data_IF_019356856723
#
_entry.id   IF_019356856723
#
_cell.length_a   1.000
_cell.length_b   1.000
_cell.length_c   1.000
_cell.angle_alpha   90.00
_cell.angle_beta   90.00
_cell.angle_gamma   90.00
#
_symmetry.space_group_name_H-M   'P 1'
#
loop_
_entity.id
_entity.type
_entity.pdbx_description
1 polymer ?
#
# COMPACT_ATOMS: atom_id res chain seq x y z
N UNK A 1 -29.77 20.37 -7.89
CA UNK A 1 -30.50 20.95 -8.41
C UNK A 1 -32.28 21.20 -8.33
N UNK A 2 -33.03 19.88 -7.05
CA UNK A 2 -34.04 20.09 -6.34
C UNK A 2 -34.49 21.05 -6.01
N UNK A 3 -33.70 22.13 -5.24
CA UNK A 3 -33.57 23.01 -4.33
C UNK A 3 -33.34 24.46 -5.16
N UNK A 4 -33.18 24.42 -6.60
CA UNK A 4 -33.57 25.61 -7.38
C UNK A 4 -34.75 25.33 -7.72
N UNK A 5 -36.13 26.78 -6.97
CA UNK A 5 -36.87 27.25 -7.85
C UNK A 5 -37.65 27.20 -8.92
N UNK A 6 -38.01 26.59 -9.51
CA UNK A 6 -38.49 26.55 -11.23
C UNK A 6 -37.85 25.96 -12.21
N UNK A 7 -36.64 25.38 -11.39
CA UNK A 7 -35.77 24.38 -12.53
C UNK A 7 -36.43 23.68 -13.57
N UNK A 8 -37.67 23.45 -13.72
CA UNK A 8 -38.30 22.71 -14.50
C UNK A 8 -37.95 21.10 -14.60
N UNK A 9 -37.80 20.13 -13.38
CA UNK A 9 -36.82 19.28 -13.37
C UNK A 9 -38.17 18.41 -13.35
N UNK A 10 -38.42 17.04 -13.95
CA UNK A 10 -39.05 16.15 -13.91
C UNK A 10 -38.78 14.75 -13.16
N UNK A 11 -39.78 14.52 -11.85
CA UNK A 11 -38.95 13.56 -11.15
C UNK A 11 -37.89 14.15 -10.28
N UNK A 12 -37.20 14.89 -10.66
CA UNK A 12 -35.40 15.18 -9.49
C UNK A 12 -34.48 15.45 -10.65
N UNK A 13 -34.91 15.04 -11.89
CA UNK A 13 -34.13 14.83 -13.15
C UNK A 13 -34.49 16.20 -14.26
N UNK A 14 -33.19 16.54 -15.19
CA UNK A 14 -33.13 17.37 -16.10
C UNK A 14 -34.11 16.78 -17.41
N UNK A 15 -35.27 18.01 -17.73
CA UNK A 15 -35.50 17.54 -19.08
C UNK A 15 -35.52 18.47 -19.84
N UNK A 16 -35.73 17.81 -21.58
CA UNK A 16 -35.66 18.77 -22.31
C UNK A 16 -36.90 19.65 -22.95
N UNK A 17 -36.65 20.83 -23.09
CA UNK A 17 -37.70 21.32 -23.99
C UNK A 17 -38.45 20.00 -25.14
N UNK A 18 -39.76 20.53 -24.40
CA UNK A 18 -40.65 19.97 -25.92
C UNK A 18 -41.69 20.78 -26.82
N UNK A 19 -41.42 21.13 -27.64
CA UNK A 19 -42.39 21.53 -28.50
C UNK A 19 -43.40 21.59 -29.23
N UNK A 20 -43.50 20.16 -28.99
CA UNK A 20 -45.27 19.73 -29.55
C UNK A 20 -45.69 20.29 -28.23
N UNK A 21 -45.72 20.41 -27.06
CA UNK A 21 -46.27 20.79 -25.33
C UNK A 21 -46.06 21.93 -25.43
N UNK A 22 -45.31 22.41 -25.94
CA UNK A 22 -44.96 24.01 -25.52
C UNK A 22 -44.29 23.98 -24.05
N UNK A 23 -43.85 22.95 -23.72
CA UNK A 23 -43.14 22.74 -22.18
C UNK A 23 -41.44 23.14 -22.35
N UNK A 24 -41.23 24.24 -21.79
CA UNK A 24 -39.78 24.23 -21.51
C UNK A 24 -38.45 23.88 -20.65
N UNK A 25 -37.71 22.94 -21.62
CA UNK A 25 -36.76 22.73 -20.56
C UNK A 25 -36.23 23.11 -19.27
N UNK A 26 -35.70 22.04 -18.73
CA UNK A 26 -35.26 21.89 -17.45
C UNK A 26 -33.87 23.76 -17.63
N UNK A 27 -33.90 24.46 -16.49
CA UNK A 27 -32.88 25.52 -16.25
C UNK A 27 -31.69 24.71 -15.42
N UNK A 28 -30.73 25.15 -15.81
CA UNK A 28 -29.56 24.52 -15.57
C UNK A 28 -29.04 25.96 -14.85
N UNK A 29 -29.37 26.32 -13.65
CA UNK A 29 -28.57 27.67 -12.88
C UNK A 29 -26.78 27.33 -12.53
N UNK A 30 -26.10 28.78 -12.50
CA UNK A 30 -24.53 28.39 -12.56
C UNK A 30 -24.58 27.79 -11.29
N UNK A 31 -25.12 28.13 -10.39
CA UNK A 31 -24.71 27.88 -8.73
C UNK A 31 -24.66 25.91 -8.95
N UNK A 32 -25.32 25.07 -9.64
CA UNK A 32 -25.23 23.66 -9.88
C UNK A 32 -24.22 23.47 -10.85
N UNK A 33 -24.39 24.46 -12.06
CA UNK A 33 -23.23 24.10 -13.00
C UNK A 33 -21.94 24.00 -12.22
N UNK A 34 -21.57 25.49 -11.81
CA UNK A 34 -20.63 25.73 -10.76
C UNK A 34 -20.14 24.72 -9.82
N UNK A 35 -21.26 23.79 -8.91
CA UNK A 35 -20.93 22.84 -7.80
C UNK A 35 -20.45 21.81 -8.51
N UNK A 36 -20.81 20.88 -9.94
CA UNK A 36 -20.49 19.84 -10.20
C UNK A 36 -19.28 20.18 -10.72
N UNK A 37 -18.81 21.16 -11.25
CA UNK A 37 -17.76 21.14 -11.62
C UNK A 37 -16.13 21.26 -10.26
N UNK A 38 -16.99 21.88 -9.69
CA UNK A 38 -16.44 22.10 -7.98
C UNK A 38 -15.58 20.40 -7.77
N UNK A 39 -16.59 19.83 -7.34
CA UNK A 39 -16.59 18.44 -6.94
C UNK A 39 -15.67 17.67 -8.47
N UNK A 40 -15.70 17.94 -9.24
CA UNK A 40 -15.02 17.55 -10.51
C UNK A 40 -13.32 18.29 -10.14
N UNK A 41 -13.07 18.94 -9.48
CA UNK A 41 -11.99 20.32 -9.49
C UNK A 41 -11.60 19.42 -7.91
N UNK A 42 -12.37 19.50 -7.09
CA UNK A 42 -11.44 18.94 -6.24
C UNK A 42 -10.99 16.99 -5.87
N UNK A 43 -11.58 16.40 -6.80
CA UNK A 43 -11.35 14.88 -7.15
C UNK A 43 -9.79 15.32 -7.85
N UNK A 44 -9.65 16.17 -8.77
CA UNK A 44 -8.72 16.01 -9.31
C UNK A 44 -7.66 16.54 -8.76
N UNK A 45 -7.46 17.54 -7.58
CA UNK A 45 -6.35 17.78 -6.73
C UNK A 45 -6.18 17.05 -5.83
N UNK A 46 -7.56 16.53 -5.33
CA UNK A 46 -7.12 15.38 -4.79
C UNK A 46 -6.09 14.38 -5.18
N UNK A 47 -6.34 14.15 -6.72
CA UNK A 47 -5.23 13.12 -7.69
C UNK A 47 -3.53 13.62 -6.98
N UNK A 48 -3.52 14.77 -6.86
CA UNK A 48 -2.21 15.73 -6.67
C UNK A 48 -2.00 16.06 -8.22
N UNK A 49 -3.15 16.04 -9.30
CA UNK A 49 -3.20 17.33 -10.55
C UNK A 49 -3.61 18.28 -9.99
N UNK A 50 -3.02 19.40 -11.55
CA UNK A 50 -3.09 20.67 -11.40
C UNK A 50 -4.57 21.14 -12.48
N UNK A 51 -5.66 20.86 -11.90
CA UNK A 51 -6.59 21.30 -13.17
C UNK A 51 -6.40 22.10 -14.85
N UNK A 52 -7.12 22.02 -15.57
CA UNK A 52 -6.68 22.38 -16.83
C UNK A 52 -7.78 22.40 -17.63
N UNK A 53 -8.33 23.26 -17.95
CA UNK A 53 -9.63 23.16 -19.33
C UNK A 53 -9.61 22.70 -20.37
N UNK A 54 -8.55 22.50 -21.01
CA UNK A 54 -8.25 21.97 -21.98
C UNK A 54 -8.19 20.15 -22.02
N UNK A 55 -7.83 19.58 -21.02
CA UNK A 55 -8.01 18.36 -20.64
C UNK A 55 -9.30 17.91 -20.33
N UNK A 56 -9.30 16.37 -20.78
CA UNK A 56 -10.74 16.09 -20.55
C UNK A 56 -11.09 14.82 -19.84
N UNK A 57 -9.83 14.18 -19.31
CA UNK A 57 -9.57 13.19 -18.73
C UNK A 57 -9.02 13.27 -17.64
N UNK A 58 -9.04 14.21 -16.84
CA UNK A 58 -8.40 14.23 -15.73
C UNK A 58 -8.96 14.28 -14.61
N UNK A 59 -10.41 13.63 -14.70
CA UNK A 59 -11.23 13.13 -13.85
C UNK A 59 -10.79 11.54 -13.58
N UNK A 60 -10.83 11.00 -14.80
CA UNK A 60 -10.17 9.54 -14.87
C UNK A 60 -8.94 9.04 -14.38
N UNK A 61 -7.79 10.26 -14.40
CA UNK A 61 -6.43 10.15 -14.23
C UNK A 61 -6.38 10.23 -12.53
N UNK A 62 -7.27 11.11 -12.07
CA UNK A 62 -7.27 11.40 -10.71
C UNK A 62 -7.92 10.08 -10.03
N UNK A 63 -9.02 9.70 -10.72
CA UNK A 63 -9.40 8.36 -10.06
C UNK A 63 -8.67 6.83 -9.91
N UNK A 64 -7.40 6.90 -10.77
CA UNK A 64 -6.47 5.96 -11.55
C UNK A 64 -5.43 6.44 -10.20
N UNK A 65 -5.08 7.73 -9.79
CA UNK A 65 -4.11 8.29 -9.58
C UNK A 65 -4.54 7.70 -7.71
N UNK A 66 -5.81 8.47 -7.25
CA UNK A 66 -6.37 7.92 -6.18
C UNK A 66 -6.12 6.04 -5.70
N UNK A 67 -6.82 5.25 -7.06
CA UNK A 67 -6.93 4.15 -6.45
C UNK A 67 -5.59 3.42 -6.63
N UNK A 68 -4.32 3.59 -7.77
CA UNK A 68 -2.84 3.06 -7.49
C UNK A 68 -2.20 3.96 -6.22
N UNK A 69 -2.93 4.73 -5.12
CA UNK A 69 -1.89 4.98 -4.17
C UNK A 69 -2.84 4.25 -3.20
N UNK A 70 -3.28 3.26 -3.67
CA UNK A 70 -4.52 2.46 -2.95
C UNK A 70 -5.64 3.08 -2.02
N UNK A 71 -6.57 2.39 -2.50
CA UNK A 71 -7.88 1.69 -1.27
C UNK A 71 -7.24 0.86 -0.75
N UNK A 72 -7.22 1.56 0.88
CA UNK A 72 -6.09 1.10 1.72
C UNK A 72 -6.46 -0.17 2.55
N UNK A 73 -5.44 -1.57 1.73
CA UNK A 73 -5.47 -2.27 2.16
C UNK A 73 -4.07 -1.87 3.48
N UNK A 74 -3.97 -1.07 4.21
CA UNK A 74 -3.15 -0.49 4.71
C UNK A 74 -3.92 -0.80 6.37
N UNK A 75 -4.74 -1.06 6.63
CA UNK A 75 -6.00 -1.18 7.92
C UNK A 75 -4.86 -2.30 8.67
N UNK A 76 -4.14 -1.48 9.89
CA UNK A 76 -3.85 -2.45 10.64
C UNK A 76 -4.78 -3.90 11.27
N UNK A 77 -4.04 -5.18 11.33
CA UNK A 77 -4.82 -6.17 11.95
C UNK A 77 -4.27 -6.57 12.71
N UNK A 78 -5.11 -7.24 13.55
CA UNK A 78 -4.31 -7.85 14.92
C UNK A 78 -3.17 -9.37 14.26
N UNK A 79 -2.24 -8.71 15.13
CA UNK A 79 -0.95 -9.53 14.44
C UNK A 79 -1.30 -10.88 13.82
N UNK A 80 -1.83 -11.85 14.55
CA UNK A 80 -2.00 -12.89 14.41
C UNK A 80 -2.90 -12.93 13.48
N UNK A 81 -3.21 -12.50 12.76
CA UNK A 81 -4.34 -12.20 10.61
C UNK A 81 -3.24 -11.65 10.20
N UNK A 82 -2.19 -11.01 10.45
CA UNK A 82 -1.54 -10.97 9.20
C UNK A 82 -0.84 -11.70 8.23
N UNK A 83 -0.98 -11.89 7.17
CA UNK A 83 -0.34 -13.02 6.23
C UNK A 83 1.27 -13.14 6.63
N UNK A 84 1.57 -14.80 6.29
CA UNK A 84 2.26 -15.18 6.46
C UNK A 84 3.71 -14.60 6.05
N UNK A 85 5.21 -14.36 6.53
CA UNK A 85 6.40 -13.92 5.68
C UNK A 85 6.18 -14.31 4.34
N UNK A 86 6.74 -13.41 3.26
CA UNK A 86 7.10 -14.23 2.06
C UNK A 86 8.20 -13.68 1.12
N UNK A 87 9.07 -14.30 0.61
CA UNK A 87 10.41 -13.87 0.13
C UNK A 87 9.35 -13.88 -1.32
N UNK A 88 9.33 -12.79 -2.02
CA UNK A 88 8.97 -12.30 -3.38
C UNK A 88 9.82 -12.79 -4.53
N UNK A 89 10.35 -13.76 -4.73
CA UNK A 89 10.82 -14.77 -5.82
C UNK A 89 9.71 -16.12 -6.13
N UNK A 90 10.30 -16.44 -7.39
CA UNK A 90 9.66 -17.25 -7.99
C UNK A 90 9.48 -18.53 -7.21
N UNK A 91 10.22 -18.86 -6.43
CA UNK A 91 10.54 -20.02 -5.56
C UNK A 91 10.52 -19.96 -4.16
N UNK A 92 9.97 -18.90 -3.86
CA UNK A 92 9.96 -17.94 -2.53
C UNK A 92 10.98 -18.60 -1.53
N UNK A 93 12.31 -18.39 -1.74
CA UNK A 93 13.59 -18.39 -1.05
C UNK A 93 14.62 -17.24 -1.66
N UNK A 94 15.41 -17.02 -0.56
CA UNK A 94 16.47 -16.14 -0.26
C UNK A 94 17.95 -16.55 -0.41
N UNK A 95 18.20 -16.14 -1.49
CA UNK A 95 19.76 -16.95 -1.54
C UNK A 95 20.40 -16.22 -0.21
N UNK A 96 21.81 -17.50 0.40
CA UNK A 96 21.98 -16.95 1.37
C UNK A 96 23.87 -17.93 1.53
N UNK A 97 24.33 -16.97 1.49
CA UNK A 97 26.19 -17.02 0.69
C UNK A 97 26.75 -17.42 2.37
N UNK A 98 27.25 -18.71 3.07
CA UNK A 98 28.53 -19.18 4.34
C UNK A 98 29.64 -18.72 3.15
N UNK A 99 30.59 -18.43 4.47
CA UNK A 99 31.97 -18.07 3.88
C UNK A 99 32.64 -18.87 5.78
N UNK A 100 33.59 -19.83 5.16
CA UNK A 100 34.39 -20.37 6.17
C UNK A 100 35.15 -19.37 6.73
N UNK A 101 35.81 -18.96 7.67
CA UNK A 101 36.87 -18.33 8.19
C UNK A 101 37.93 -19.26 8.57
N UNK A 102 39.38 -19.03 8.69
CA UNK A 102 40.59 -20.26 9.24
C UNK A 102 40.08 -19.80 11.31
N UNK A 103 39.75 -18.57 11.34
CA UNK A 103 39.85 -18.18 13.22
C UNK A 103 38.65 -18.33 13.73
N UNK A 104 37.11 -18.71 12.87
CA UNK A 104 35.64 -18.91 13.32
C UNK A 104 35.49 -19.72 12.94
N UNK A 105 33.93 -19.69 13.21
CA UNK A 105 32.40 -20.38 12.31
C UNK A 105 32.51 -20.05 11.01
N UNK A 106 32.96 -19.16 10.73
CA UNK A 106 32.72 -18.30 9.52
C UNK A 106 31.68 -17.20 9.65
N UNK A 107 31.07 -16.92 8.42
CA UNK A 107 29.86 -15.83 8.57
C UNK A 107 28.77 -16.11 6.86
N UNK A 108 27.93 -15.68 7.62
CA UNK A 108 26.79 -15.74 6.03
C UNK A 108 26.27 -14.33 5.84
N UNK A 109 26.21 -14.56 4.87
CA UNK A 109 25.52 -13.03 3.84
C UNK A 109 24.57 -13.50 2.89
N UNK A 110 23.84 -11.89 2.47
CA UNK A 110 22.55 -12.10 1.46
C UNK A 110 22.75 -11.07 1.15
N UNK A 111 22.44 -10.92 -0.22
CA UNK A 111 22.62 -10.13 -1.26
C UNK A 111 21.58 -8.99 -1.30
N UNK A 112 21.26 -8.13 -1.63
CA UNK A 112 20.86 -6.70 -1.93
C UNK A 112 19.55 -7.20 -3.06
N UNK A 113 18.72 -6.43 -2.97
CA UNK A 113 17.04 -6.62 -3.99
C UNK A 113 16.38 -7.52 -4.30
N UNK A 114 16.50 -8.12 -3.15
CA UNK A 114 15.32 -9.30 -2.81
C UNK A 114 14.10 -8.77 -2.48
N UNK A 115 13.31 -8.77 -2.98
CA UNK A 115 11.36 -8.41 -1.92
C UNK A 115 11.81 -9.62 -0.89
N UNK A 116 10.73 -9.01 0.21
CA UNK A 116 10.41 -9.58 1.42
C UNK A 116 9.36 -8.71 1.85
N UNK A 117 7.88 -9.64 2.03
CA UNK A 117 6.80 -8.89 2.83
C UNK A 117 6.80 -9.74 3.94
N UNK A 118 6.73 -8.80 5.19
CA UNK A 118 7.00 -9.45 6.97
C UNK A 118 5.82 -8.05 7.08
N UNK A 119 5.22 -8.70 8.30
CA UNK A 119 4.63 -8.09 9.47
C UNK A 119 5.27 -6.92 9.92
N UNK A 120 5.14 -5.56 9.71
CA UNK A 120 5.39 -4.72 10.73
C UNK A 120 4.42 -3.91 11.65
N UNK A 121 4.69 -4.04 12.96
CA UNK A 121 4.63 -4.12 14.00
C UNK A 121 3.68 -2.31 13.74
N UNK A 122 2.73 -1.78 14.44
CA UNK A 122 2.32 -0.48 14.34
C UNK A 122 1.67 -0.16 16.14
N UNK A 123 1.19 -0.98 16.42
CA UNK A 123 1.22 -1.42 18.07
C UNK A 123 1.35 -2.09 18.51
N UNK A 124 2.33 -1.82 19.71
CA UNK A 124 2.93 -3.34 20.07
C UNK A 124 2.30 -4.15 20.67
N UNK A 125 2.87 -5.68 20.65
CA UNK A 125 1.79 -6.46 20.91
C UNK A 125 0.40 -6.93 20.44
N UNK A 126 -0.04 -5.73 19.21
CA UNK A 126 -1.37 -5.92 19.04
C UNK A 126 -2.08 -5.78 17.52
N UNK A 127 -1.16 -4.74 16.74
CA UNK A 127 -1.23 -4.40 15.87
C UNK A 127 -0.57 -4.63 14.46
N UNK A 128 -0.14 -4.81 13.53
CA UNK A 128 0.27 -5.10 12.65
C UNK A 128 -0.11 -4.65 11.33
N UNK A 129 0.84 -4.35 10.43
CA UNK A 129 0.62 -4.48 8.72
C UNK A 129 2.07 -5.01 8.02
N UNK A 130 1.20 -6.08 6.73
CA UNK A 130 1.95 -6.78 5.77
C UNK A 130 2.50 -5.38 5.14
N UNK A 131 4.07 -5.33 4.85
CA UNK A 131 5.25 -4.27 4.23
C UNK A 131 5.85 -5.20 3.71
N UNK A 132 6.10 -4.99 2.09
CA UNK A 132 7.84 -5.37 1.49
C UNK A 132 8.31 -4.26 1.60
N UNK A 133 9.36 -4.69 1.89
CA UNK A 133 11.25 -4.35 1.55
C UNK A 133 11.57 -5.02 0.75
N UNK A 134 12.70 -4.29 0.46
CA UNK A 134 13.86 -4.98 -0.30
C UNK A 134 15.29 -5.25 0.69
N UNK A 135 15.58 -6.15 0.25
CA UNK A 135 17.25 -6.30 1.43
C UNK A 135 18.16 -5.52 0.45
N UNK A 136 18.66 -4.90 2.13
CA UNK A 136 20.14 -4.53 1.71
C UNK A 136 21.48 -5.65 1.72
N UNK A 137 22.45 -5.48 1.29
CA UNK A 137 23.17 -6.48 1.15
C UNK A 137 24.23 -6.31 2.92
N UNK A 138 23.67 -7.97 3.26
CA UNK A 138 24.17 -8.05 5.08
C UNK A 138 25.02 -9.06 5.16
N UNK A 139 25.91 -9.23 6.02
CA UNK A 139 26.82 -10.39 6.47
C UNK A 139 26.79 -10.04 8.09
N UNK A 140 26.70 -11.40 8.25
CA UNK A 140 26.61 -11.57 9.94
C UNK A 140 28.22 -10.95 10.55
N UNK A 141 28.23 -11.11 11.95
CA UNK A 141 29.82 -11.27 12.42
C UNK A 141 29.78 -12.88 12.43
N UNK A 142 31.41 -12.45 12.45
CA UNK A 142 31.97 -13.95 12.71
C UNK A 142 31.20 -14.61 13.91
N UNK A 143 31.00 -15.96 13.13
CA UNK A 143 30.54 -17.09 14.19
C UNK A 143 31.05 -17.83 14.86
N UNK A 144 30.79 -18.37 16.00
CA UNK A 144 31.53 -19.06 16.85
C UNK A 144 31.87 -20.30 15.89
N UNK A 145 32.79 -21.47 16.75
CA UNK A 145 32.88 -22.60 15.24
C UNK A 145 31.86 -23.73 16.32
N UNK A 146 31.81 -24.49 15.90
CA UNK A 146 30.77 -25.97 16.41
C UNK A 146 29.74 -25.61 17.35
N UNK A 147 28.46 -24.41 16.51
CA UNK A 147 27.55 -23.55 17.10
C UNK A 147 26.45 -23.69 15.81
N UNK A 148 25.32 -23.55 16.57
CA UNK A 148 24.13 -23.74 15.48
C UNK A 148 23.30 -21.96 15.74
N UNK A 149 23.02 -21.44 14.64
CA UNK A 149 22.17 -20.12 15.18
C UNK A 149 21.07 -20.79 13.52
N UNK A 150 19.92 -19.50 13.65
CA UNK A 150 19.22 -18.78 13.04
C UNK A 150 19.37 -17.67 12.32
N UNK A 151 19.01 -17.15 10.75
CA UNK A 151 18.98 -16.32 10.79
C UNK A 151 17.71 -15.63 10.62
N UNK A 152 17.85 -14.67 10.96
CA UNK A 152 16.16 -14.09 11.75
C UNK A 152 16.13 -12.60 10.67
N UNK A 153 14.79 -11.85 10.71
CA UNK A 153 14.59 -11.35 10.00
C UNK A 153 13.55 -10.35 10.85
N UNK A 154 13.54 -8.79 10.77
CA UNK A 154 12.67 -8.11 11.71
C UNK A 154 12.41 -6.71 10.99
N UNK A 155 11.59 -6.07 11.09
CA UNK A 155 11.07 -4.92 11.06
C UNK A 155 11.62 -3.69 12.20
N UNK A 156 12.41 -3.04 12.20
CA UNK A 156 12.49 -2.04 13.21
C UNK A 156 12.67 -0.76 12.73
N UNK A 157 11.91 0.38 13.12
CA UNK A 157 12.06 1.46 13.14
C UNK A 157 11.59 2.24 11.44
N UNK A 158 10.81 0.94 10.85
CA UNK A 158 10.35 1.08 9.66
C UNK A 158 11.33 0.02 8.62
N UNK A 159 12.75 -0.16 8.60
CA UNK A 159 13.77 -0.56 8.23
C UNK A 159 13.88 -2.36 8.38
N UNK A 160 13.56 -3.41 7.52
CA UNK A 160 14.09 -4.54 7.22
C UNK A 160 15.59 -4.97 8.09
N UNK A 161 15.82 -5.16 8.94
CA UNK A 161 16.84 -5.91 9.65
C UNK A 161 17.30 -7.33 9.73
N UNK A 162 18.31 -7.75 9.59
CA UNK A 162 18.68 -9.24 9.77
C UNK A 162 20.16 -9.70 10.60
N UNK A 163 19.40 -10.32 11.70
CA UNK A 163 20.21 -10.79 12.26
C UNK A 163 21.00 -12.38 12.87
N UNK A 164 21.71 -13.17 13.20
CA UNK A 164 21.89 -14.23 13.27
C UNK A 164 21.49 -14.61 15.26
N UNK A 165 20.62 -15.45 15.42
CA UNK A 165 20.49 -15.67 16.63
C UNK A 165 20.95 -16.99 16.64
N UNK A 166 21.76 -17.20 18.48
CA UNK A 166 22.40 -19.07 18.44
C UNK A 166 20.88 -19.86 19.01
N UNK A 167 20.92 -20.80 18.39
CA UNK A 167 19.74 -21.74 18.80
C UNK A 167 20.33 -22.98 17.63
N UNK A 168 19.66 -24.01 17.84
CA UNK A 168 19.41 -25.53 17.78
C UNK A 168 17.74 -25.70 17.10
N UNK A 169 17.88 -26.53 16.24
CA UNK A 169 16.67 -27.21 15.61
C UNK A 169 15.54 -28.21 16.58
N UNK A 170 16.32 -28.08 17.42
CA UNK A 170 15.90 -28.62 18.69
C UNK A 170 14.78 -28.05 19.85
N UNK A 171 15.75 -26.76 19.78
CA UNK A 171 14.54 -25.55 20.61
C UNK A 171 13.42 -25.89 21.09
N UNK A 172 12.87 -25.46 22.02
CA UNK A 172 11.79 -24.86 22.14
C UNK A 172 10.99 -23.91 20.85
N UNK A 173 10.76 -23.90 20.01
CA UNK A 173 9.30 -22.84 19.44
C UNK A 173 9.69 -21.24 20.25
N UNK A 174 9.55 -20.30 19.71
CA UNK A 174 9.46 -19.43 20.79
C UNK A 174 8.14 -18.71 20.98
N UNK A 175 7.93 -18.66 22.04
CA UNK A 175 6.26 -18.20 22.34
C UNK A 175 6.30 -17.22 21.22
N UNK A 176 4.92 -17.21 19.55
CA UNK A 176 4.71 -16.11 19.13
C UNK A 176 3.66 -14.78 19.68
#
# INVERSE_FOLDING_TARGET
PKSVPSAGLVNGKFVDENPLTGTPGSLIPAAWGNGVTQEIVNVIKAGDLTPDETQNDQLLEAIQSVTAKGWNQDLALPIAALPLPTIATADARLAVTPTALSTSGGRVSIPAGVYISIGQEVVSGRLGRSRTYVTAAWSSTDLLPSASYFLRAQVIGGALTFYMQRGSLYDLSPES
#
